data_IF_575046831195
#
_entry.id   IF_575046831195
#
_cell.length_a   1.000
_cell.length_b   1.000
_cell.length_c   1.000
_cell.angle_alpha   90.00
_cell.angle_beta   90.00
_cell.angle_gamma   90.00
#
_symmetry.space_group_name_H-M   'P 1'
#
loop_
_entity.id
_entity.type
_entity.pdbx_description
1 polymer ?
#
# COMPACT_ATOMS: atom_id res chain seq x y z
N UNK A 1 26.08 16.82 -41.00
CA UNK A 1 26.70 16.73 -39.57
C UNK A 1 25.63 17.29 -38.56
N UNK A 2 24.97 18.24 -38.51
CA UNK A 2 23.80 19.03 -37.96
C UNK A 2 22.80 18.72 -37.05
N UNK A 3 21.98 17.69 -38.04
CA UNK A 3 21.11 16.79 -37.65
C UNK A 3 21.94 15.56 -36.65
N UNK A 4 22.99 15.09 -36.96
CA UNK A 4 23.58 14.13 -36.35
C UNK A 4 23.75 15.13 -34.63
N UNK A 5 23.93 16.33 -34.45
CA UNK A 5 24.44 16.59 -33.47
C UNK A 5 23.23 17.28 -32.53
N UNK A 6 22.16 17.34 -33.19
CA UNK A 6 20.68 17.57 -32.68
C UNK A 6 20.04 16.54 -32.16
N UNK A 7 19.91 15.15 -32.65
CA UNK A 7 19.74 14.22 -32.08
C UNK A 7 20.21 13.60 -31.28
N UNK A 8 21.71 13.87 -31.35
CA UNK A 8 22.17 13.83 -29.86
C UNK A 8 21.78 14.58 -28.59
N UNK A 9 22.04 15.83 -28.69
CA UNK A 9 21.63 16.38 -28.02
C UNK A 9 19.87 16.19 -27.03
N UNK A 10 18.91 16.08 -28.30
CA UNK A 10 17.70 15.70 -27.61
C UNK A 10 17.96 14.36 -27.16
N UNK A 11 18.78 13.51 -27.16
CA UNK A 11 18.93 12.10 -26.34
C UNK A 11 19.54 12.56 -25.25
N UNK A 12 20.40 13.21 -24.67
CA UNK A 12 21.07 12.70 -23.87
C UNK A 12 19.98 13.79 -22.40
N UNK A 13 19.21 14.94 -22.80
CA UNK A 13 18.37 15.80 -22.36
C UNK A 13 16.89 14.37 -21.69
N UNK A 14 16.69 14.11 -23.05
CA UNK A 14 15.64 12.99 -22.36
C UNK A 14 15.75 12.20 -21.68
N UNK A 15 17.11 11.42 -21.82
CA UNK A 15 17.82 10.82 -20.72
C UNK A 15 17.72 11.46 -19.65
N UNK A 16 18.16 12.35 -19.37
CA UNK A 16 18.53 12.94 -18.12
C UNK A 16 17.12 13.37 -16.99
N UNK A 17 16.26 13.59 -18.31
CA UNK A 17 14.66 13.85 -17.59
C UNK A 17 14.05 12.52 -17.31
N UNK A 18 14.08 11.53 -18.06
CA UNK A 18 14.06 10.07 -17.82
C UNK A 18 14.19 9.73 -16.43
N UNK A 19 15.71 9.89 -16.30
CA UNK A 19 16.69 9.69 -14.82
C UNK A 19 15.74 10.38 -13.84
N UNK A 20 15.91 11.58 -13.67
CA UNK A 20 14.80 12.24 -12.56
C UNK A 20 13.49 12.20 -12.74
N UNK A 21 12.39 11.82 -13.33
CA UNK A 21 11.51 11.08 -13.21
C UNK A 21 11.13 9.48 -12.70
N UNK A 22 12.16 8.42 -13.53
CA UNK A 22 12.40 7.80 -12.60
C UNK A 22 12.56 7.10 -11.32
N UNK A 23 13.63 8.55 -10.58
CA UNK A 23 14.35 8.58 -9.06
C UNK A 23 12.66 9.27 -8.49
N UNK A 24 11.93 9.88 -9.03
CA UNK A 24 10.62 10.90 -7.84
C UNK A 24 9.72 9.38 -7.81
N UNK A 25 9.28 8.88 -9.07
CA UNK A 25 8.35 7.97 -9.29
C UNK A 25 8.86 7.16 -7.85
N UNK A 26 10.05 6.73 -8.25
CA UNK A 26 10.61 5.46 -6.90
C UNK A 26 10.39 6.01 -5.16
N UNK A 27 10.77 7.39 -5.10
CA UNK A 27 10.46 8.32 -3.72
C UNK A 27 9.06 7.78 -3.62
N UNK A 28 8.28 8.00 -4.59
CA UNK A 28 6.65 8.41 -4.37
C UNK A 28 5.91 7.03 -4.31
N UNK A 29 6.23 5.59 -4.36
CA UNK A 29 6.40 4.64 -4.38
C UNK A 29 6.71 3.76 -3.13
N UNK A 30 8.00 3.98 -2.97
CA UNK A 30 8.32 3.45 -1.68
C UNK A 30 7.90 4.03 -0.58
N UNK A 31 7.99 5.22 -0.35
CA UNK A 31 7.14 6.25 0.48
C UNK A 31 5.79 5.91 0.92
N UNK A 32 4.68 5.60 -0.05
CA UNK A 32 3.48 4.72 0.16
C UNK A 32 3.27 4.01 0.17
N UNK A 33 4.12 2.69 -0.35
CA UNK A 33 4.42 1.42 0.48
C UNK A 33 4.81 1.71 1.65
N UNK A 34 5.87 1.96 2.37
CA UNK A 34 5.87 1.84 3.98
C UNK A 34 4.91 2.50 4.43
N UNK A 35 4.14 4.00 4.06
CA UNK A 35 3.11 4.27 5.00
C UNK A 35 1.59 3.16 5.17
N UNK A 36 1.70 2.80 4.06
CA UNK A 36 0.30 1.32 4.05
C UNK A 36 0.77 0.56 5.05
N UNK A 37 2.17 -0.03 4.79
CA UNK A 37 2.15 -1.03 6.01
C UNK A 37 2.08 -0.32 7.25
N UNK A 38 2.64 0.78 7.52
CA UNK A 38 2.28 1.26 8.84
C UNK A 38 0.98 1.20 9.49
N UNK A 39 0.46 1.38 8.51
CA UNK A 39 -1.54 1.73 8.62
C UNK A 39 -1.98 0.37 8.81
N UNK A 40 -1.77 -0.57 8.33
CA UNK A 40 -2.15 -1.65 8.68
C UNK A 40 -1.73 -2.03 9.73
N UNK A 41 -0.62 -2.21 10.43
CA UNK A 41 0.10 -2.08 11.34
C UNK A 41 -0.67 -1.71 12.54
N UNK A 42 -0.69 -0.83 12.29
CA UNK A 42 -1.75 0.36 13.39
C UNK A 42 -2.99 -0.14 13.44
N UNK A 43 -3.74 -0.23 12.41
CA UNK A 43 -5.38 -1.01 12.64
C UNK A 43 -5.20 -2.18 13.20
N UNK A 44 -4.26 -3.20 13.18
CA UNK A 44 -4.10 -4.61 13.50
C UNK A 44 -3.98 -4.54 15.09
N UNK A 45 -3.15 -3.53 15.32
CA UNK A 45 -3.23 -2.81 16.75
C UNK A 45 -4.33 -2.26 17.57
N UNK A 46 -4.87 -1.46 16.65
CA UNK A 46 -6.12 -1.13 17.20
C UNK A 46 -7.44 -1.97 17.51
N UNK A 47 -7.22 -3.15 16.99
CA UNK A 47 -8.34 -3.83 16.59
C UNK A 47 -7.85 -4.58 18.05
N UNK A 48 -6.60 -4.75 18.43
CA UNK A 48 -6.16 -5.62 19.46
C UNK A 48 -6.58 -4.74 20.67
N UNK A 49 -6.47 -3.73 20.72
CA UNK A 49 -6.28 -2.68 21.94
C UNK A 49 -7.79 -2.40 22.25
N UNK A 50 -8.79 -2.62 21.33
CA UNK A 50 -10.48 -2.29 21.18
C UNK A 50 -10.74 -3.26 22.12
N UNK A 51 -10.13 -4.72 22.40
CA UNK A 51 -10.74 -5.12 23.34
C UNK A 51 -10.93 -4.81 24.68
N UNK A 52 -10.37 -3.76 25.33
CA UNK A 52 -10.62 -2.97 26.54
C UNK A 52 -11.87 -2.59 27.00
N UNK A 53 -12.53 -1.87 26.21
CA UNK A 53 -13.63 -1.03 26.12
C UNK A 53 -14.49 -0.86 25.28
N UNK A 54 -15.23 -0.94 25.37
CA UNK A 54 -17.09 -0.76 25.14
C UNK A 54 -17.24 -0.26 23.62
N UNK A 55 -16.91 -1.87 22.92
CA UNK A 55 -17.16 -1.66 21.24
C UNK A 55 -18.46 -0.50 20.97
N UNK A 56 -18.95 -0.18 21.63
CA UNK A 56 -20.16 0.62 20.92
C UNK A 56 -20.08 2.09 21.04
N UNK A 57 -19.28 2.53 21.70
CA UNK A 57 -18.70 4.13 21.23
C UNK A 57 -17.96 4.37 20.43
N UNK A 58 -16.68 3.98 20.15
CA UNK A 58 -15.65 4.89 19.84
C UNK A 58 -15.83 4.92 17.94
N UNK A 59 -16.73 4.43 17.32
CA UNK A 59 -16.87 4.52 16.16
C UNK A 59 -17.23 5.61 15.84
N UNK A 60 -17.74 6.84 16.30
CA UNK A 60 -18.06 8.29 16.11
C UNK A 60 -16.99 9.19 15.34
N UNK A 61 -16.02 9.27 15.92
CA UNK A 61 -14.51 9.93 15.51
C UNK A 61 -13.45 9.56 14.83
N UNK A 62 -12.95 8.03 14.91
CA UNK A 62 -11.88 7.75 14.48
C UNK A 62 -11.89 7.99 12.82
N UNK A 63 -11.36 8.84 11.97
CA UNK A 63 -11.23 9.16 10.70
C UNK A 63 -10.11 8.13 10.00
N UNK A 64 -9.85 6.88 10.81
CA UNK A 64 -8.95 6.46 10.45
C UNK A 64 -9.16 4.59 10.13
N UNK A 65 -10.35 4.27 10.78
CA UNK A 65 -10.72 3.01 11.09
C UNK A 65 -11.45 2.86 10.06
N UNK A 66 -10.67 2.26 9.47
CA UNK A 66 -11.43 1.12 7.87
C UNK A 66 -12.15 0.35 8.47
N UNK A 67 -13.27 0.02 8.57
CA UNK A 67 -14.47 -0.90 9.48
C UNK A 67 -14.39 -2.22 9.13
N UNK A 68 -12.80 -2.86 8.19
CA UNK A 68 -12.69 -4.04 7.92
C UNK A 68 -11.94 -4.85 8.42
N UNK A 69 -11.51 -4.48 9.91
CA UNK A 69 -10.73 -5.51 10.44
C UNK A 69 -11.64 -6.21 11.90
N UNK A 70 -11.36 -7.15 12.26
CA UNK A 70 -12.15 -8.19 13.46
C UNK A 70 -11.06 -8.80 14.13
N UNK A 71 -11.57 -9.58 15.08
CA UNK A 71 -10.71 -10.23 15.80
C UNK A 71 -11.43 -11.89 16.34
N UNK A 72 -10.72 -12.75 16.07
CA UNK A 72 -10.83 -13.77 16.52
C UNK A 72 -10.37 -14.57 17.68
N UNK A 73 -11.15 -14.82 19.11
CA UNK A 73 -10.12 -15.41 20.37
C UNK A 73 -10.69 -16.61 20.02
N UNK A 74 -9.15 -17.37 20.55
CA UNK A 74 -8.90 -18.95 20.07
C UNK A 74 -9.00 -19.26 21.63
N UNK A 75 -9.46 -20.95 21.91
CA UNK A 75 -8.53 -21.42 23.18
C UNK A 75 -6.77 -21.54 22.68
N UNK A 76 -6.03 -22.32 23.66
CA UNK A 76 -4.75 -22.68 23.87
C UNK A 76 -4.25 -23.41 22.26
N UNK A 77 -5.07 -24.46 22.07
CA UNK A 77 -5.25 -25.49 20.96
C UNK A 77 -5.43 -24.66 19.50
N UNK A 78 -5.95 -23.25 19.43
CA UNK A 78 -6.04 -22.87 17.93
C UNK A 78 -7.82 -22.99 17.87
N UNK A 79 -8.50 -23.86 18.87
CA UNK A 79 -9.82 -23.89 18.23
C UNK A 79 -10.50 -22.52 18.69
N UNK A 80 -12.00 -22.24 17.60
CA UNK A 80 -12.73 -20.77 17.57
C UNK A 80 -13.42 -20.70 19.14
N UNK A 81 -13.38 -19.83 19.46
CA UNK A 81 -14.46 -19.66 20.11
C UNK A 81 -15.21 -18.21 19.89
N UNK A 82 -15.01 -17.55 19.94
CA UNK A 82 -16.07 -16.20 19.37
C UNK A 82 -15.34 -14.99 18.50
N UNK A 83 -16.03 -14.50 18.04
CA UNK A 83 -15.25 -13.25 17.34
C UNK A 83 -15.97 -12.44 17.69
N UNK A 84 -14.74 -10.91 17.90
CA UNK A 84 -15.68 -9.57 17.86
C UNK A 84 -16.42 -9.63 16.99
N UNK A 85 -17.84 -8.60 17.44
CA UNK A 85 -18.51 -8.01 16.85
C UNK A 85 -18.11 -6.99 15.86
N UNK A 86 -17.65 -7.39 14.45
CA UNK A 86 -17.03 -6.71 13.39
C UNK A 86 -18.34 -6.80 12.56
N UNK A 87 -18.61 -5.14 11.55
CA UNK A 87 -19.56 -5.26 10.51
C UNK A 87 -19.54 -6.95 9.58
N UNK A 88 -18.50 -7.56 9.48
CA UNK A 88 -18.51 -8.87 8.75
C UNK A 88 -19.12 -9.98 9.46
N UNK A 89 -20.22 -11.08 9.13
CA UNK A 89 -20.68 -11.74 9.40
C UNK A 89 -19.95 -12.84 9.27
N UNK A 90 -19.02 -13.29 10.17
CA UNK A 90 -18.45 -14.29 9.90
C UNK A 90 -18.50 -15.66 10.47
N UNK A 91 -19.20 -16.67 9.75
CA UNK A 91 -19.51 -17.67 9.69
C UNK A 91 -17.99 -18.42 11.26
N UNK A 92 -18.62 -19.17 11.64
CA UNK A 92 -17.61 -20.13 12.93
C UNK A 92 -16.54 -21.19 12.00
N UNK A 93 -17.21 -21.56 10.50
CA UNK A 93 -16.11 -22.38 9.80
C UNK A 93 -15.30 -21.98 9.36
N UNK A 94 -15.75 -20.91 8.67
CA UNK A 94 -14.87 -19.99 8.02
C UNK A 94 -13.93 -19.15 8.76
N UNK A 95 -14.25 -19.13 10.48
CA UNK A 95 -13.41 -18.26 11.45
C UNK A 95 -12.28 -19.30 11.74
N UNK A 96 -12.92 -20.32 11.62
CA UNK A 96 -11.99 -21.45 12.00
C UNK A 96 -10.90 -21.90 10.76
N UNK A 97 -11.55 -22.00 9.98
CA UNK A 97 -10.59 -22.31 8.40
C UNK A 97 -10.05 -20.92 8.70
N UNK A 98 -9.76 -19.39 8.74
CA UNK A 98 -8.82 -18.75 9.14
C UNK A 98 -7.37 -18.67 10.14
N UNK A 99 -7.93 -19.50 11.30
CA UNK A 99 -7.56 -19.90 12.51
C UNK A 99 -6.17 -20.77 12.04
N UNK A 100 -6.48 -21.79 11.16
CA UNK A 100 -6.29 -23.10 10.77
C UNK A 100 -4.67 -22.29 9.77
N UNK A 101 -5.17 -21.50 8.77
CA UNK A 101 -4.17 -20.63 8.20
C UNK A 101 -3.12 -19.82 9.01
N UNK A 102 -3.03 -19.31 10.38
CA UNK A 102 -2.24 -18.77 11.00
C UNK A 102 -1.81 -19.64 11.71
N UNK A 103 -2.03 -20.79 12.03
CA UNK A 103 -1.93 -21.40 13.02
C UNK A 103 -0.24 -21.84 13.26
N UNK A 104 0.19 -21.91 12.56
CA UNK A 104 1.67 -22.31 12.22
C UNK A 104 2.95 -21.32 11.49
N UNK A 105 2.37 -20.23 11.54
CA UNK A 105 3.00 -18.98 11.05
C UNK A 105 3.39 -18.07 12.04
N UNK A 106 4.16 -16.83 11.97
CA UNK A 106 4.94 -15.97 12.29
C UNK A 106 3.43 -15.22 13.33
N UNK A 107 3.92 -14.30 14.80
CA UNK A 107 2.93 -13.54 15.14
C UNK A 107 2.23 -12.59 14.32
N UNK A 108 2.81 -12.19 13.39
CA UNK A 108 2.42 -11.12 12.15
C UNK A 108 2.44 -11.30 10.61
N UNK A 109 2.05 -11.26 10.24
CA UNK A 109 2.13 -12.22 8.27
C UNK A 109 0.67 -11.37 7.70
N UNK A 110 1.06 -11.39 6.41
CA UNK A 110 0.00 -10.93 5.28
C UNK A 110 -0.81 -12.75 4.97
N UNK A 111 -1.88 -12.91 4.80
CA UNK A 111 -2.69 -14.24 4.05
C UNK A 111 -2.66 -13.79 2.78
N UNK A 112 -1.58 -13.70 1.77
CA UNK A 112 -1.99 -13.50 0.28
C UNK A 112 -3.06 -13.68 -0.33
N UNK A 113 -3.34 -14.61 -0.05
CA UNK A 113 -4.40 -15.59 -0.85
C UNK A 113 -5.73 -15.02 -0.79
N UNK A 114 -5.97 -14.86 0.34
CA UNK A 114 -7.04 -14.53 1.60
C UNK A 114 -7.47 -12.68 1.32
N UNK A 115 -6.45 -11.90 1.25
CA UNK A 115 -6.57 -10.75 1.83
C UNK A 115 -6.41 -10.12 2.74
N UNK A 116 -6.10 -10.96 3.90
CA UNK A 116 -6.02 -10.64 5.44
C UNK A 116 -4.52 -10.21 5.44
N UNK A 117 -4.41 -8.85 6.54
CA UNK A 117 -3.21 -9.60 7.21
C UNK A 117 -3.52 -9.85 8.81
N UNK A 118 -3.10 -9.75 9.15
CA UNK A 118 -3.18 -10.70 10.63
C UNK A 118 -1.85 -10.52 11.63
N UNK A 119 -2.40 -10.34 13.01
CA UNK A 119 -1.45 -10.23 14.75
C UNK A 119 -2.28 -10.98 15.24
N UNK A 120 -1.05 -12.19 15.67
CA UNK A 120 -1.64 -13.02 17.48
C UNK A 120 -1.71 -12.25 18.42
N UNK A 121 -1.54 -12.32 19.53
CA UNK A 121 -1.54 -12.13 21.04
C UNK A 121 -2.08 -12.79 22.00
N UNK A 122 -1.00 -13.20 22.36
CA UNK A 122 -1.48 -14.68 23.69
C UNK A 122 -2.45 -14.09 24.89
N UNK A 123 -3.24 -14.24 24.93
CA UNK A 123 -4.40 -13.52 25.97
C UNK A 123 -4.37 -14.64 27.28
N UNK A 124 -5.03 -14.19 28.75
CA UNK A 124 -5.03 -14.51 29.72
C UNK A 124 -5.94 -14.36 30.29
N UNK A 125 -7.17 -15.15 30.93
CA UNK A 125 -8.15 -14.59 31.33
C UNK A 125 -8.74 -13.76 31.42
N UNK A 126 -8.81 -13.42 29.70
CA UNK A 126 -9.58 -12.41 29.30
C UNK A 126 -11.19 -12.52 29.36
N UNK A 127 -11.81 -11.37 29.49
CA UNK A 127 -13.31 -11.45 30.01
C UNK A 127 -13.39 -11.01 28.47
N UNK A 128 -14.17 -11.81 27.42
CA UNK A 128 -14.93 -11.02 26.16
C UNK A 128 -16.15 -10.45 25.96
N UNK A 129 -16.82 -11.46 26.84
CA UNK A 129 -18.39 -10.48 27.50
C UNK A 129 -18.74 -11.09 28.77
N UNK A 130 -19.76 -10.44 29.41
CA UNK A 130 -20.61 -10.90 30.94
C UNK A 130 -20.27 -12.13 30.95
N UNK A 131 -20.65 -13.21 29.59
CA UNK A 131 -20.75 -14.46 30.98
C UNK A 131 -19.67 -15.55 29.72
N UNK A 132 -18.59 -14.70 29.08
CA UNK A 132 -17.70 -15.56 28.30
C UNK A 132 -16.26 -14.88 28.97
N UNK A 133 -15.53 -15.99 29.58
CA UNK A 133 -14.29 -15.95 30.01
C UNK A 133 -13.08 -16.88 29.54
N UNK A 134 -12.29 -16.32 28.79
CA UNK A 134 -10.91 -17.13 28.19
C UNK A 134 -10.09 -17.35 28.93
N UNK A 135 -9.92 -18.77 29.62
CA UNK A 135 -8.50 -18.67 30.75
C UNK A 135 -7.49 -18.23 30.56
N UNK A 136 -7.02 -19.17 29.07
CA UNK A 136 -6.01 -18.96 28.08
C UNK A 136 -6.23 -20.00 26.46
N UNK A 137 -5.71 -18.23 25.84
CA UNK A 137 -6.06 -18.36 24.20
C UNK A 137 -4.92 -17.51 23.48
N UNK A 138 -5.63 -17.23 22.64
CA UNK A 138 -5.14 -16.15 21.42
C UNK A 138 -5.73 -15.32 20.84
N UNK A 139 -5.29 -14.14 20.99
CA UNK A 139 -6.63 -13.05 20.04
C UNK A 139 -5.67 -13.04 18.79
N UNK A 140 -6.62 -12.93 17.41
CA UNK A 140 -5.99 -13.12 16.25
C UNK A 140 -6.95 -11.51 15.45
N UNK A 141 -5.98 -11.07 15.31
CA UNK A 141 -6.64 -9.37 14.69
C UNK A 141 -6.45 -9.95 13.24
N UNK A 142 -7.45 -9.45 12.03
CA UNK A 142 -7.33 -9.59 10.97
C UNK A 142 -7.58 -8.33 10.57
N UNK A 143 -7.29 -7.64 9.08
CA UNK A 143 -7.74 -6.96 8.62
C UNK A 143 -7.41 -7.19 7.37
N UNK A 144 -8.51 -6.71 6.39
CA UNK A 144 -8.51 -6.93 4.71
C UNK A 144 -7.87 -5.68 4.23
N UNK A 145 -6.39 -6.10 3.28
CA UNK A 145 -5.66 -5.59 3.12
C UNK A 145 -5.84 -5.72 1.35
N UNK A 146 -6.74 -5.97 0.92
CA UNK A 146 -7.38 -6.59 -0.51
C UNK A 146 -7.27 -4.73 -0.81
N UNK A 147 -7.75 -3.98 -0.50
CA UNK A 147 -8.00 -2.55 -1.08
C UNK A 147 -6.42 -1.93 -1.12
N UNK A 148 -5.55 -2.09 -0.48
CA UNK A 148 -3.94 -1.74 -0.08
C UNK A 148 -3.45 -2.23 -1.69
N UNK A 149 -3.79 -3.31 -2.13
CA UNK A 149 -2.78 -4.38 -3.44
C UNK A 149 -3.84 -3.55 -4.24
N UNK A 150 -4.83 -2.80 -4.57
CA UNK A 150 -5.82 -2.17 -6.08
C UNK A 150 -4.99 -1.21 -5.88
N UNK A 151 -5.45 -0.31 -4.75
CA UNK A 151 -4.57 0.76 -4.78
C UNK A 151 -3.15 1.37 -5.50
N UNK A 152 -2.40 0.09 -4.83
CA UNK A 152 -0.84 0.38 -5.39
C UNK A 152 -1.17 -0.25 -6.94
N UNK A 153 -1.53 -0.61 -7.14
CA UNK A 153 -1.99 -1.07 -8.43
C UNK A 153 -2.73 0.35 -9.76
N UNK A 154 -3.45 0.72 -9.02
CA UNK A 154 -3.91 1.98 -9.46
C UNK A 154 -3.45 2.83 -9.70
N UNK A 155 -2.36 3.12 -8.71
CA UNK A 155 -1.33 4.51 -8.13
C UNK A 155 -0.10 4.23 -9.37
N UNK A 156 0.47 2.87 -9.23
CA UNK A 156 1.22 2.35 -10.65
C UNK A 156 0.66 3.30 -12.09
N UNK A 157 -0.40 2.91 -12.41
CA UNK A 157 -0.87 2.63 -14.15
C UNK A 157 -1.16 4.34 -13.97
N UNK A 158 -1.28 5.17 -13.10
CA UNK A 158 -1.78 6.41 -12.81
C UNK A 158 -0.11 7.51 -12.98
N UNK A 159 0.71 6.84 -12.63
CA UNK A 159 2.21 7.34 -12.18
C UNK A 159 3.12 6.83 -14.00
N UNK A 160 2.17 5.94 -14.20
CA UNK A 160 2.93 5.78 -15.52
C UNK A 160 2.12 6.53 -16.47
N UNK A 161 0.79 6.94 -16.57
CA UNK A 161 0.16 7.72 -17.24
C UNK A 161 0.52 9.26 -17.51
N UNK A 162 0.80 9.67 -16.31
CA UNK A 162 1.32 10.74 -15.71
C UNK A 162 2.91 10.91 -16.69
N UNK A 163 3.62 10.37 -16.05
CA UNK A 163 5.14 10.14 -16.34
C UNK A 163 5.08 9.95 -18.55
N UNK A 164 4.47 9.42 -18.71
CA UNK A 164 4.63 9.19 -20.43
C UNK A 164 3.80 10.78 -20.77
N UNK A 165 2.88 10.85 -20.51
CA UNK A 165 2.53 12.26 -20.91
C UNK A 165 3.58 14.26 -20.62
N UNK A 166 4.24 13.94 -19.59
CA UNK A 166 5.14 14.56 -19.14
C UNK A 166 6.33 14.17 -20.26
N UNK A 167 7.10 13.15 -20.52
CA UNK A 167 7.95 12.72 -21.59
C UNK A 167 7.08 13.29 -23.06
N UNK A 168 6.19 12.88 -23.45
CA UNK A 168 5.99 13.94 -23.86
C UNK A 168 6.14 14.72 -24.69
N UNK A 169 5.58 15.91 -23.67
CA UNK A 169 5.65 17.31 -23.78
C UNK A 169 7.01 17.43 -23.52
N UNK A 170 7.81 17.20 -22.95
CA UNK A 170 9.18 17.39 -22.64
C UNK A 170 10.42 16.71 -23.80
N UNK A 171 9.65 15.95 -24.85
CA UNK A 171 10.07 15.60 -26.10
C UNK A 171 10.03 16.81 -27.39
N UNK A 172 8.87 17.04 -27.56
CA UNK A 172 8.12 18.19 -28.34
C UNK A 172 8.89 19.63 -27.66
N UNK A 173 9.28 19.86 -26.58
CA UNK A 173 9.96 20.90 -25.68
C UNK A 173 11.36 21.28 -26.38
N UNK A 174 11.50 19.96 -25.94
CA UNK A 174 13.07 19.34 -27.21
C UNK A 174 13.40 19.52 -28.36
N UNK A 175 12.52 18.93 -29.30
CA UNK A 175 12.91 19.49 -30.58
C UNK A 175 12.42 20.90 -30.89
N UNK A 176 11.82 21.63 -30.58
CA UNK A 176 11.77 22.87 -30.28
C UNK A 176 12.63 23.88 -30.16
N UNK A 177 13.25 23.66 -28.99
CA UNK A 177 14.43 24.35 -28.25
C UNK A 177 15.85 23.87 -29.35
N UNK A 178 15.48 22.96 -29.87
CA UNK A 178 17.14 21.95 -30.53
C UNK A 178 17.11 22.88 -31.77
N UNK A 179 15.65 23.51 -32.51
CA UNK A 179 15.77 23.60 -33.63
C UNK A 179 16.10 25.58 -33.17
N UNK A 180 15.45 25.90 -32.03
CA UNK A 180 15.47 27.05 -32.12
C UNK A 180 17.49 27.59 -31.84
N UNK A 181 17.76 26.74 -31.04
CA UNK A 181 19.48 26.94 -30.67
C UNK A 181 20.67 26.78 -31.61
N UNK A 182 20.34 25.95 -32.93
CA UNK A 182 20.87 25.80 -33.94
C UNK A 182 20.38 26.47 -34.91
N UNK A 183 19.79 27.30 -34.83
CA UNK A 183 19.35 28.22 -36.42
C UNK A 183 20.53 29.48 -36.30
N UNK A 184 21.08 29.79 -35.51
CA UNK A 184 22.30 30.83 -35.32
C UNK A 184 23.32 30.44 -36.03
N UNK A 185 23.55 29.29 -35.77
CA UNK A 185 24.83 28.31 -36.18
C UNK A 185 24.37 28.06 -37.91
N UNK A 186 23.49 27.90 -37.81
CA UNK A 186 23.23 27.39 -39.55
C UNK A 186 23.29 28.79 -40.51
N UNK A 187 22.84 29.28 -39.88
CA UNK A 187 22.84 31.42 -40.06
C UNK A 187 24.83 31.88 -40.55
N UNK A 188 25.19 31.27 -39.58
CA UNK A 188 27.31 32.17 -39.38
C UNK A 188 27.62 30.99 -40.02
N UNK A 189 27.12 29.56 -40.42
CA UNK A 189 27.76 28.47 -41.18
C UNK A 189 27.90 29.52 -42.96
N UNK A 190 26.63 29.21 -43.10
CA UNK A 190 25.67 30.16 -44.47
C UNK A 190 26.93 31.15 -45.26
N UNK A 191 26.91 32.19 -44.06
CA UNK A 191 27.72 33.47 -44.19
C UNK A 191 29.63 33.30 -44.83
N UNK A 192 29.74 31.94 -44.22
CA UNK A 192 31.07 31.76 -44.91
C UNK A 192 31.62 30.40 -46.02
N UNK A 193 30.30 30.83 -46.45
CA UNK A 193 30.60 29.66 -47.59
C UNK A 193 30.06 31.21 -48.85
#
# INVERSE_FOLDING_TARGET
MLKKLQTKFILILMSFVSVILLSVFGVVCCSNYIHDKKDVEQSLEMALRLKDKDFSISFGNSRNFNGNSFVIYTDSNYEYMITSRSVWNIYAEDAQSLIESVKNKDDIGILKRLGFAYKKEKITNYQVDENTIIPSGYAVAFVDVSHMQSSFQRMLIISIQIGSSVLMVFFILSCILSKWALKPVEQAWDKQK
#
